data_IF_941791176369
#
_entry.id   IF_941791176369
#
_cell.length_a   1.000
_cell.length_b   1.000
_cell.length_c   1.000
_cell.angle_alpha   90.00
_cell.angle_beta   90.00
_cell.angle_gamma   90.00
#
_symmetry.space_group_name_H-M   'P 1'
#
loop_
_entity.id
_entity.type
_entity.pdbx_description
1 polymer ?
#
# COMPACT_ATOMS: atom_id res chain seq x y z
N UNK A 1 -61.31 26.19 8.32
CA UNK A 1 -60.21 25.53 9.82
C UNK A 1 -60.35 24.10 9.47
N UNK A 2 -61.17 22.98 9.12
CA UNK A 2 -61.08 22.02 9.24
C UNK A 2 -60.37 21.21 8.31
N UNK A 3 -60.17 21.44 7.03
CA UNK A 3 -59.13 21.08 5.71
C UNK A 3 -57.84 21.33 5.96
N UNK A 4 -57.18 22.23 6.95
CA UNK A 4 -55.67 22.05 7.31
C UNK A 4 -55.25 21.28 8.48
N UNK A 5 -56.12 20.64 9.22
CA UNK A 5 -55.92 19.81 10.28
C UNK A 5 -56.05 18.25 9.30
N UNK A 6 -56.57 18.07 8.53
CA UNK A 6 -56.62 16.80 7.42
C UNK A 6 -55.32 16.53 6.59
N UNK A 7 -54.62 17.54 6.10
CA UNK A 7 -53.54 17.56 5.52
C UNK A 7 -52.51 17.43 6.32
N UNK A 8 -52.42 17.65 7.53
CA UNK A 8 -51.27 17.32 8.82
C UNK A 8 -51.28 16.28 9.02
N UNK A 9 -52.47 15.18 9.36
CA UNK A 9 -52.40 13.88 9.53
C UNK A 9 -51.95 13.12 8.17
N UNK A 10 -51.75 13.65 7.01
CA UNK A 10 -51.64 12.60 5.85
C UNK A 10 -50.23 12.63 6.17
N UNK A 11 -49.34 14.07 6.22
CA UNK A 11 -47.51 14.18 6.37
C UNK A 11 -47.18 13.19 7.32
N UNK A 12 -47.79 13.03 8.73
CA UNK A 12 -47.71 12.34 9.90
C UNK A 12 -47.88 10.85 9.38
N UNK A 13 -47.95 10.63 8.54
CA UNK A 13 -47.88 8.49 8.35
C UNK A 13 -46.85 8.00 7.87
N UNK A 14 -45.78 8.12 8.41
CA UNK A 14 -44.52 7.55 8.32
C UNK A 14 -44.39 6.01 8.23
N UNK A 15 -45.54 5.43 7.62
CA UNK A 15 -45.72 3.63 7.97
C UNK A 15 -45.53 3.47 6.35
N UNK A 16 -44.26 2.85 5.94
CA UNK A 16 -42.98 2.38 4.90
C UNK A 16 -42.56 3.59 4.72
N UNK A 17 -41.76 4.30 4.75
CA UNK A 17 -41.18 4.98 5.07
C UNK A 17 -39.27 4.72 5.10
N UNK A 18 -39.50 3.82 6.19
CA UNK A 18 -38.29 2.78 5.97
C UNK A 18 -37.95 1.92 5.05
N UNK A 19 -38.73 1.06 4.31
CA UNK A 19 -38.98 0.30 3.31
C UNK A 19 -38.40 1.53 2.21
N UNK A 20 -38.53 2.76 1.85
CA UNK A 20 -38.41 3.43 1.01
C UNK A 20 -37.44 3.52 1.02
N UNK A 21 -36.56 4.63 2.15
CA UNK A 21 -35.21 4.47 2.79
C UNK A 21 -34.34 3.77 2.61
N UNK A 22 -34.63 2.18 2.94
CA UNK A 22 -33.95 1.33 2.36
C UNK A 22 -33.79 0.82 1.39
N UNK A 23 -34.69 0.86 0.56
CA UNK A 23 -34.15 0.91 -1.03
C UNK A 23 -33.91 1.97 -1.70
N UNK A 24 -33.60 3.29 -1.73
CA UNK A 24 -32.48 4.51 -1.65
C UNK A 24 -31.10 4.29 -1.32
N UNK A 25 -31.08 3.69 0.00
CA UNK A 25 -29.67 3.42 0.64
C UNK A 25 -29.12 1.78 0.27
N UNK A 26 -29.74 0.99 -0.55
CA UNK A 26 -29.26 -0.48 -0.93
C UNK A 26 -28.04 -0.77 -1.91
N UNK A 27 -28.30 0.53 -2.73
CA UNK A 27 -27.19 0.41 -3.60
C UNK A 27 -25.91 0.98 -3.13
N UNK A 28 -25.90 1.63 -2.23
CA UNK A 28 -24.50 2.36 -1.60
C UNK A 28 -23.96 1.27 -0.39
N UNK A 29 -24.68 0.78 0.28
CA UNK A 29 -24.58 -0.52 0.79
C UNK A 29 -23.91 -1.77 0.36
N UNK A 30 -24.56 -1.58 -0.29
CA UNK A 30 -23.82 -2.85 -1.88
C UNK A 30 -22.19 -2.51 -2.07
N UNK A 31 -22.46 -1.10 -3.03
CA UNK A 31 -21.14 -0.40 -2.87
C UNK A 31 -19.91 -0.36 -2.12
N UNK A 32 -20.90 -0.01 -0.91
CA UNK A 32 -19.62 -0.26 0.26
C UNK A 32 -19.29 -1.76 0.66
N UNK A 33 -20.22 -2.91 0.59
CA UNK A 33 -19.54 -4.17 1.11
C UNK A 33 -18.44 -4.60 -0.34
N UNK A 34 -18.61 -4.42 -1.50
CA UNK A 34 -17.86 -4.32 -2.62
C UNK A 34 -16.40 -4.09 -2.10
N UNK A 35 -16.29 -2.47 -2.19
CA UNK A 35 -15.17 -1.95 -1.60
C UNK A 35 -14.33 -2.49 0.07
N UNK A 36 -15.52 -2.98 0.52
CA UNK A 36 -14.84 -3.84 1.96
C UNK A 36 -14.01 -5.25 1.56
N UNK A 37 -14.61 -6.16 0.48
CA UNK A 37 -14.36 -7.27 0.00
C UNK A 37 -13.14 -7.15 -0.77
N UNK A 38 -13.10 -6.10 -1.46
CA UNK A 38 -12.02 -6.00 -2.39
C UNK A 38 -10.64 -5.44 -1.81
N UNK A 39 -11.33 -4.75 -0.82
CA UNK A 39 -9.86 -4.24 0.37
C UNK A 39 -9.20 -5.25 1.17
N UNK A 40 -10.89 -6.40 1.83
CA UNK A 40 -10.08 -7.25 2.39
C UNK A 40 -9.35 -8.32 1.37
N UNK A 41 -9.18 -8.75 0.61
CA UNK A 41 -8.66 -9.87 -0.56
C UNK A 41 -7.56 -9.18 -0.99
N UNK A 42 -7.25 -7.76 -1.62
CA UNK A 42 -6.09 -7.23 -1.77
C UNK A 42 -5.17 -7.36 -0.56
N UNK A 43 -5.59 -7.17 1.11
CA UNK A 43 -4.48 -7.16 1.90
C UNK A 43 -4.36 -8.42 2.38
N UNK A 44 -5.22 -9.14 2.82
CA UNK A 44 -4.55 -10.55 2.23
C UNK A 44 -3.70 -11.01 1.28
N UNK A 45 -4.13 -10.49 0.25
CA UNK A 45 -2.79 -10.78 -0.96
C UNK A 45 -1.38 -10.22 -0.58
N UNK A 46 -1.61 -9.02 0.05
CA UNK A 46 0.11 -8.71 0.13
C UNK A 46 0.01 -9.46 1.32
N UNK A 47 -0.33 -9.92 2.15
CA UNK A 47 0.22 -10.05 3.53
C UNK A 47 1.06 -11.35 3.15
N UNK A 48 0.60 -12.52 1.99
CA UNK A 48 1.22 -13.65 2.26
C UNK A 48 2.37 -13.24 1.08
N UNK A 49 2.10 -12.30 -0.13
CA UNK A 49 3.51 -11.75 -0.61
C UNK A 49 4.68 -11.04 0.45
N UNK A 50 4.14 -11.12 1.70
CA UNK A 50 5.32 -10.49 2.42
C UNK A 50 5.62 -11.78 3.35
N UNK A 51 4.98 -13.02 3.29
CA UNK A 51 5.49 -13.73 3.91
C UNK A 51 6.24 -14.71 3.15
N UNK A 52 6.11 -14.90 2.07
CA UNK A 52 7.03 -15.27 0.68
C UNK A 52 8.32 -14.53 1.02
N UNK A 53 8.26 -12.93 0.38
CA UNK A 53 8.92 -12.02 0.87
C UNK A 53 10.58 -12.67 1.69
N UNK A 54 9.66 -12.63 2.88
CA UNK A 54 10.70 -12.39 4.24
C UNK A 54 11.52 -13.63 4.25
N UNK A 55 10.75 -14.93 3.70
CA UNK A 55 11.86 -16.11 3.39
C UNK A 55 12.61 -16.25 2.45
N UNK A 56 12.16 -15.52 1.65
CA UNK A 56 13.59 -15.31 0.50
C UNK A 56 14.50 -14.45 0.68
N UNK A 57 14.00 -13.48 1.47
CA UNK A 57 15.23 -12.44 2.02
C UNK A 57 15.76 -13.29 3.71
N UNK A 58 15.80 -14.03 4.38
CA UNK A 58 16.15 -14.02 4.99
C UNK A 58 16.70 -15.24 4.28
N UNK A 59 16.87 -16.38 3.57
CA UNK A 59 17.54 -17.33 2.44
C UNK A 59 18.91 -16.01 1.94
N UNK A 60 18.52 -15.12 1.37
CA UNK A 60 19.52 -14.17 0.77
C UNK A 60 20.64 -13.92 1.59
N UNK A 61 20.23 -13.05 3.04
CA UNK A 61 20.77 -12.75 4.22
C UNK A 61 21.71 -13.98 4.79
N UNK A 62 20.89 -15.28 4.71
CA UNK A 62 21.52 -16.41 5.34
C UNK A 62 23.05 -16.33 5.28
N UNK A 63 23.71 -16.61 6.65
CA UNK A 63 25.14 -16.44 6.35
C UNK A 63 25.95 -15.10 6.43
N UNK A 64 25.33 -14.23 5.96
CA UNK A 64 26.01 -12.88 5.61
C UNK A 64 25.61 -11.85 6.80
N UNK A 65 26.48 -11.58 7.83
CA UNK A 65 26.38 -11.06 8.85
C UNK A 65 26.46 -9.78 8.30
N UNK A 66 27.52 -9.38 7.27
CA UNK A 66 28.03 -8.22 7.07
C UNK A 66 27.37 -7.23 5.86
N UNK A 67 26.17 -8.03 5.22
CA UNK A 67 25.39 -7.40 4.96
C UNK A 67 24.76 -6.26 4.83
N UNK A 68 23.92 -5.36 4.16
CA UNK A 68 24.78 -5.29 2.50
C UNK A 68 26.02 -5.31 2.36
N UNK A 69 27.26 -5.78 1.77
CA UNK A 69 28.43 -6.34 1.37
C UNK A 69 29.08 -4.68 0.57
N UNK A 70 30.09 -4.92 0.57
CA UNK A 70 30.77 -3.76 -0.26
C UNK A 70 30.86 -3.58 -1.66
N UNK A 71 30.15 -4.58 -2.32
CA UNK A 71 29.92 -5.23 -3.43
C UNK A 71 28.70 -4.91 -4.30
N UNK A 72 27.50 -5.37 -3.12
CA UNK A 72 26.25 -4.73 -3.18
C UNK A 72 26.40 -3.09 -3.19
N UNK A 73 26.97 -2.28 -2.14
CA UNK A 73 27.30 -0.92 -1.82
C UNK A 73 27.93 -0.15 -3.39
N UNK A 74 28.74 -0.88 -3.67
CA UNK A 74 29.43 -0.17 -5.30
C UNK A 74 28.55 -0.20 -6.08
N UNK A 75 27.40 -1.70 -6.51
CA UNK A 75 26.92 -1.70 -7.58
C UNK A 75 25.49 -0.68 -7.36
N UNK A 76 25.17 -0.80 -5.91
CA UNK A 76 23.63 0.06 -5.94
C UNK A 76 24.19 1.76 -5.91
N UNK A 77 25.37 1.81 -5.53
CA UNK A 77 25.77 3.11 -5.79
C UNK A 77 26.03 3.99 -6.97
N UNK A 78 26.61 2.64 -7.89
CA UNK A 78 26.84 3.23 -9.30
C UNK A 78 25.44 3.29 -10.16
N UNK A 79 24.51 2.69 -9.43
CA UNK A 79 22.85 3.33 -9.93
C UNK A 79 22.38 4.09 -9.43
N UNK A 80 23.05 5.26 -8.42
CA UNK A 80 23.10 6.71 -8.20
C UNK A 80 21.54 6.36 -6.24
N UNK A 81 21.67 5.36 -5.99
CA UNK A 81 21.09 4.96 -4.90
C UNK A 81 21.92 5.21 -3.60
N UNK A 82 20.95 6.84 -3.17
CA UNK A 82 21.77 7.50 -2.33
C UNK A 82 21.81 6.89 -0.55
N UNK A 83 20.42 5.84 -0.65
CA UNK A 83 20.09 5.21 0.77
C UNK A 83 20.59 3.48 0.81
N UNK A 84 20.92 2.71 1.44
CA UNK A 84 21.64 1.35 0.97
C UNK A 84 21.38 0.61 2.43
N UNK A 85 20.24 -0.44 2.40
CA UNK A 85 20.29 -1.29 3.86
C UNK A 85 19.46 -2.20 3.12
N UNK A 86 19.55 -3.27 4.09
CA UNK A 86 19.36 -5.08 3.96
C UNK A 86 17.27 -4.63 4.14
N UNK A 87 16.79 -4.69 3.10
CA UNK A 87 15.77 -4.04 2.76
C UNK A 87 15.13 -4.72 1.72
N UNK A 88 13.51 -5.17 1.44
CA UNK A 88 12.85 -5.76 0.58
C UNK A 88 11.85 -4.85 0.61
N UNK A 89 11.33 -4.91 -1.02
CA UNK A 89 10.17 -3.85 -1.16
C UNK A 89 9.27 -4.94 -1.94
N UNK A 90 8.27 -5.46 -1.25
CA UNK A 90 7.29 -6.58 -2.55
C UNK A 90 7.83 -7.12 -3.27
N UNK A 91 6.98 -7.86 -4.35
CA UNK A 91 7.46 -8.81 -5.39
C UNK A 91 7.27 -7.98 -6.32
N UNK A 92 8.42 -8.18 -7.25
CA UNK A 92 7.86 -7.73 -8.59
C UNK A 92 6.94 -8.90 -9.91
N UNK A 93 5.88 -8.47 -10.35
CA UNK A 93 5.01 -9.12 -11.22
C UNK A 93 5.74 -9.22 -12.24
N UNK A 94 6.50 -8.17 -13.21
CA UNK A 94 6.89 -7.99 -14.33
C UNK A 94 8.34 -7.38 -14.45
N UNK A 95 10.03 -7.56 -14.86
CA UNK A 95 10.29 -6.58 -15.12
C UNK A 95 10.69 -6.48 -16.65
N UNK A 96 11.15 -4.92 -17.09
CA UNK A 96 11.35 -4.56 -18.50
C UNK A 96 12.38 -4.05 -18.49
N UNK A 97 13.42 -4.40 -18.65
CA UNK A 97 14.68 -4.16 -18.94
C UNK A 97 15.61 -4.41 -17.69
N UNK A 98 15.97 -3.54 -17.08
CA UNK A 98 16.75 -3.42 -15.39
C UNK A 98 16.27 -2.22 -14.79
N UNK A 99 15.91 -1.46 -15.15
CA UNK A 99 15.08 -0.14 -14.25
C UNK A 99 13.89 -0.15 -14.24
N UNK A 100 12.67 -0.64 -14.98
CA UNK A 100 11.59 -1.14 -15.00
C UNK A 100 10.95 -2.17 -13.87
N UNK A 101 10.62 -2.31 -13.05
CA UNK A 101 9.65 -3.13 -12.17
C UNK A 101 8.18 -2.95 -11.44
N UNK A 102 7.52 -3.81 -11.79
CA UNK A 102 6.13 -3.36 -12.08
C UNK A 102 5.65 -4.46 -10.46
N UNK A 103 5.40 -3.66 -9.70
CA UNK A 103 4.52 -4.36 -8.43
C UNK A 103 3.28 -5.17 -8.66
N UNK A 104 2.66 -5.61 -8.01
CA UNK A 104 1.12 -6.82 -8.02
C UNK A 104 0.00 -5.40 -7.47
N UNK A 105 -0.54 -5.75 -7.77
CA UNK A 105 -2.06 -5.04 -7.60
C UNK A 105 -3.26 -5.60 -8.07
N UNK A 106 -4.38 -5.25 -6.99
CA UNK A 106 -5.82 -5.68 -7.23
C UNK A 106 -6.87 -4.99 -7.90
N UNK A 107 -7.53 -5.36 -8.71
CA UNK A 107 -8.29 -5.14 -9.18
C UNK A 107 -9.73 -4.75 -8.69
N UNK A 108 -10.18 -3.45 -8.31
CA UNK A 108 -11.67 -3.53 -7.99
C UNK A 108 -12.45 -3.97 -9.04
N UNK A 109 -13.40 -4.81 -8.82
CA UNK A 109 -14.53 -5.70 -9.12
C UNK A 109 -15.39 -3.94 -9.00
N UNK A 110 -15.60 -3.60 -9.93
CA UNK A 110 -16.88 -2.52 -9.97
C UNK A 110 -18.52 -2.80 -10.84
N UNK A 111 -19.16 -3.01 -9.88
CA UNK A 111 -20.76 -3.03 -10.10
C UNK A 111 -20.78 -2.48 -11.37
N UNK A 112 -20.48 -1.72 -11.91
CA UNK A 112 -20.98 -0.22 -13.01
C UNK A 112 -20.40 -0.25 -14.31
N UNK A 113 -19.67 -1.11 -14.27
CA UNK A 113 -18.51 -0.86 -15.28
C UNK A 113 -17.16 -1.61 -15.46
N UNK A 114 -16.59 -2.38 -16.04
CA UNK A 114 -15.34 -3.24 -16.24
C UNK A 114 -14.04 -2.02 -17.20
N UNK A 115 -13.57 -1.56 -16.91
CA UNK A 115 -12.39 -0.72 -17.48
C UNK A 115 -11.28 -1.82 -18.03
N UNK A 116 -10.88 -1.52 -19.34
CA UNK A 116 -10.27 -2.43 -20.31
C UNK A 116 -8.61 -2.01 -19.97
N UNK A 117 -8.59 -1.15 -18.91
CA UNK A 117 -7.42 -0.86 -17.54
C UNK A 117 -6.84 -1.92 -17.50
N UNK A 118 -5.20 -1.61 -18.08
CA UNK A 118 -3.94 -2.35 -17.56
C UNK A 118 -3.83 -1.61 -16.01
N UNK A 119 -3.36 -2.24 -15.08
CA UNK A 119 -2.37 -1.59 -13.90
C UNK A 119 -0.79 -1.54 -14.01
N UNK A 120 -0.48 -1.60 -15.10
CA UNK A 120 0.87 -1.28 -15.45
C UNK A 120 1.01 -0.34 -16.39
N UNK A 121 -0.07 0.20 -17.37
CA UNK A 121 -0.10 1.42 -18.04
C UNK A 121 -0.47 2.63 -16.95
N UNK A 122 0.70 3.79 -17.65
CA UNK A 122 0.87 4.63 -17.14
C UNK A 122 -0.60 5.73 -16.96
N UNK A 123 -1.35 5.97 -16.28
CA UNK A 123 -3.08 7.02 -16.46
C UNK A 123 -2.55 8.24 -16.78
N UNK A 124 -2.86 8.55 -18.37
CA UNK A 124 -3.18 9.92 -18.75
C UNK A 124 -3.94 10.73 -18.74
N UNK A 125 -3.78 12.07 -17.75
CA UNK A 125 -4.76 12.37 -16.87
C UNK A 125 -5.43 12.14 -15.73
N UNK A 126 -6.29 12.96 -15.13
CA UNK A 126 -7.30 12.48 -14.08
C UNK A 126 -8.08 11.60 -14.00
N UNK A 127 -7.59 10.16 -14.22
CA UNK A 127 -8.66 9.46 -14.12
C UNK A 127 -8.62 8.62 -12.87
N UNK A 128 -9.73 8.19 -12.36
CA UNK A 128 -9.74 7.45 -11.13
C UNK A 128 -9.33 5.62 -11.32
N UNK A 129 -8.11 5.43 -11.32
CA UNK A 129 -7.65 4.04 -11.32
C UNK A 129 -8.69 2.95 -10.51
N UNK A 130 -8.71 1.68 -11.12
CA UNK A 130 -9.87 0.53 -10.68
C UNK A 130 -8.71 -0.37 -10.03
N UNK A 131 -7.56 -0.31 -9.73
CA UNK A 131 -6.77 -1.09 -9.05
C UNK A 131 -6.15 0.06 -7.91
N UNK A 132 -5.51 -0.88 -6.91
CA UNK A 132 -4.99 -0.61 -5.46
C UNK A 132 -4.18 -1.70 -5.67
N UNK A 133 -2.49 -0.53 -5.46
CA UNK A 133 -1.65 -1.48 -5.05
C UNK A 133 -1.24 -0.96 -3.89
N UNK A 134 -1.61 -2.38 -2.81
CA UNK A 134 -0.53 -2.32 -1.75
C UNK A 134 0.99 -2.58 -1.38
N UNK A 135 1.59 -1.51 -0.68
CA UNK A 135 2.69 -1.29 -0.84
C UNK A 135 3.14 -2.11 0.83
N UNK A 136 3.97 -2.96 0.48
CA UNK A 136 4.87 -4.23 1.47
C UNK A 136 6.28 -3.27 1.57
N UNK A 137 6.68 -3.13 2.81
CA UNK A 137 8.18 -3.05 2.96
C UNK A 137 8.06 -4.34 4.06
N UNK A 138 9.50 -5.07 3.90
CA UNK A 138 9.97 -5.67 4.74
C UNK A 138 11.38 -5.61 4.83
N UNK A 139 12.25 -5.20 5.95
CA UNK A 139 13.77 -5.29 6.50
C UNK A 139 14.05 -5.95 7.68
N UNK A 140 15.47 -6.24 7.88
CA UNK A 140 15.85 -6.86 8.99
C UNK A 140 16.50 -5.69 9.43
N UNK A 141 16.25 -5.05 11.12
CA UNK A 141 17.32 -4.00 11.70
C UNK A 141 19.00 -4.87 11.43
N UNK A 142 19.53 -3.94 10.46
CA UNK A 142 21.02 -4.02 10.12
C UNK A 142 21.60 -2.37 9.57
N UNK A 143 22.54 -2.67 9.32
CA UNK A 143 23.77 -1.84 8.97
C UNK A 143 22.93 -1.13 7.75
N UNK A 144 22.65 0.09 8.00
CA UNK A 144 22.18 0.92 6.74
C UNK A 144 23.03 1.87 6.60
N UNK A 145 23.58 2.40 5.23
CA UNK A 145 24.39 3.15 4.46
C UNK A 145 23.86 4.50 3.71
N UNK A 146 24.42 5.28 4.52
CA UNK A 146 24.26 6.67 3.72
C UNK A 146 24.96 7.44 2.85
N UNK A 147 24.92 8.00 1.28
CA UNK A 147 25.81 8.59 1.15
C UNK A 147 26.30 9.94 1.27
N UNK A 148 27.35 10.27 1.94
CA UNK A 148 27.87 11.40 2.58
C UNK A 148 27.86 12.71 1.30
N UNK A 149 28.01 13.97 2.21
CA UNK A 149 28.16 14.94 1.10
C UNK A 149 29.58 15.56 0.19
N UNK A 150 30.65 14.18 1.11
CA UNK A 150 31.42 13.59 0.31
C UNK A 150 31.58 12.72 -0.61
N UNK A 151 30.63 11.98 -0.91
CA UNK A 151 30.81 11.37 -2.41
C UNK A 151 30.71 9.76 -1.48
N UNK A 152 31.06 9.33 -0.26
CA UNK A 152 31.21 7.80 0.36
C UNK A 152 30.03 7.54 0.77
N UNK A 153 29.90 6.17 1.20
CA UNK A 153 29.31 5.65 2.39
C UNK A 153 29.46 6.01 3.40
N UNK A 154 28.52 6.33 4.77
CA UNK A 154 28.82 6.26 5.76
C UNK A 154 27.86 5.27 6.34
N UNK A 155 28.01 4.38 7.47
CA UNK A 155 26.63 4.11 8.39
C UNK A 155 25.87 4.60 8.87
N UNK A 156 24.80 4.96 8.43
CA UNK A 156 23.97 5.47 9.01
C UNK A 156 22.35 5.21 9.86
N UNK A 157 22.49 5.37 11.18
CA UNK A 157 21.32 5.36 12.17
C UNK A 157 20.49 6.02 11.53
N UNK A 158 19.98 5.80 9.76
CA UNK A 158 18.84 6.16 9.29
C UNK A 158 17.49 6.42 10.17
N UNK A 159 17.12 5.92 11.15
CA UNK A 159 15.94 5.93 12.07
C UNK A 159 16.19 6.78 13.49
N UNK A 160 17.10 7.60 13.69
CA UNK A 160 17.77 8.52 14.38
C UNK A 160 17.38 9.78 14.29
N UNK A 161 17.90 10.02 12.19
CA UNK A 161 17.58 11.69 12.27
C UNK A 161 16.83 12.06 11.16
N UNK A 162 15.58 11.63 11.00
CA UNK A 162 14.85 11.93 10.26
C UNK A 162 13.61 12.93 10.96
N UNK A 163 12.48 13.46 10.10
CA UNK A 163 11.89 14.55 10.46
C UNK A 163 10.45 13.47 10.77
N UNK A 164 10.45 12.42 10.49
CA UNK A 164 9.64 11.31 11.15
C UNK A 164 10.24 10.38 12.40
N UNK A 165 11.13 10.84 12.32
CA UNK A 165 11.98 10.04 13.98
C UNK A 165 11.39 9.94 15.25
N UNK A 166 11.11 11.12 15.14
CA UNK A 166 10.22 11.31 16.78
C UNK A 166 9.19 10.52 17.20
N UNK A 167 8.45 10.75 15.47
CA UNK A 167 6.85 10.02 14.99
C UNK A 167 6.92 7.95 15.26
N UNK A 168 8.10 7.54 14.89
CA UNK A 168 8.23 6.07 15.01
C UNK A 168 8.51 6.06 16.50
N UNK A 169 7.37 6.01 17.18
CA UNK A 169 7.28 5.99 18.61
C UNK A 169 8.25 4.65 19.37
N UNK A 170 8.92 3.99 18.93
CA UNK A 170 10.00 3.29 19.52
C UNK A 170 11.08 2.98 18.87
N UNK A 171 12.59 2.63 19.20
CA UNK A 171 13.95 1.83 18.46
C UNK A 171 14.04 0.73 17.74
N UNK A 172 13.00 0.52 16.98
CA UNK A 172 12.57 -0.78 16.01
C UNK A 172 13.74 -1.42 15.70
N UNK A 173 15.25 -0.41 15.61
CA UNK A 173 16.32 -1.74 15.87
C UNK A 173 17.09 -1.30 16.97
N UNK A 174 16.57 -1.34 17.71
CA UNK A 174 17.31 -1.56 19.44
C UNK A 174 16.89 -3.20 19.81
N UNK A 175 17.62 -4.06 19.43
CA UNK A 175 18.19 -5.27 20.11
C UNK A 175 18.60 -4.58 21.20
N UNK A 176 17.59 -4.79 22.34
CA UNK A 176 18.38 -5.49 24.08
C UNK A 176 18.90 -6.53 23.89
#
# INVERSE_FOLDING_TARGET
MAANKKINSIVENENGQAIFEFVVFLPFIIFLFTVLVNLSNSINGSINQQKALRGYFYRILEHDSKAPNRIDIDYLSSQGRNIIAPVSLGWAKKRVGDAQSFGTCYKFLSLFGSSDEECEESLSGENSSNFVKVFTFYGVCGSTYLKSSGGFYEESHFLKMGNFASSLGSDHCVQQ
#
